data_IF_348121129171
#
_entry.id   IF_348121129171
#
_cell.length_a   1.000
_cell.length_b   1.000
_cell.length_c   1.000
_cell.angle_alpha   90.00
_cell.angle_beta   90.00
_cell.angle_gamma   90.00
#
_symmetry.space_group_name_H-M   'P 1'
#
loop_
_entity.id
_entity.type
_entity.pdbx_description
1 polymer ?
#
# COMPACT_ATOMS: atom_id res chain seq x y z
N UNK A 1 -4.69 -40.92 21.32
CA UNK A 1 -4.76 -40.16 22.02
C UNK A 1 -4.42 -39.82 23.24
N UNK A 2 -3.32 -38.78 23.57
CA UNK A 2 -2.73 -38.85 24.97
C UNK A 2 -3.11 -37.04 25.49
N UNK A 3 -3.38 -37.06 26.99
CA UNK A 3 -3.87 -35.29 27.37
C UNK A 3 -2.60 -34.34 26.83
N UNK A 4 -1.19 -35.10 26.93
CA UNK A 4 -0.12 -34.08 26.13
C UNK A 4 -0.47 -33.91 24.77
N UNK A 5 -1.01 -34.86 23.60
CA UNK A 5 -0.96 -34.33 22.34
C UNK A 5 -2.17 -33.48 22.55
N UNK A 6 -3.22 -33.42 22.91
CA UNK A 6 -4.26 -32.72 22.95
C UNK A 6 -3.74 -31.12 23.49
N UNK A 7 -3.35 -30.85 24.60
CA UNK A 7 -2.06 -29.62 25.02
C UNK A 7 -1.15 -29.18 24.38
N UNK A 8 -0.44 -29.79 23.28
CA UNK A 8 0.54 -29.53 22.91
C UNK A 8 -0.37 -28.89 21.13
N UNK A 9 -1.96 -29.40 20.68
CA UNK A 9 -2.28 -28.75 19.60
C UNK A 9 -3.38 -27.01 20.48
N UNK A 10 -3.92 -27.40 21.61
CA UNK A 10 -4.37 -26.04 22.35
C UNK A 10 -3.44 -25.09 22.26
N UNK A 11 -1.80 -25.09 22.67
CA UNK A 11 -0.60 -24.46 22.51
C UNK A 11 -0.58 -23.92 20.80
N UNK A 12 -0.41 -25.05 19.78
CA UNK A 12 -0.14 -24.25 18.80
C UNK A 12 -1.53 -23.25 18.20
N UNK A 13 -2.78 -23.51 18.61
CA UNK A 13 -3.85 -22.78 18.31
C UNK A 13 -4.07 -21.88 18.92
N UNK A 14 -3.44 -21.51 20.34
CA UNK A 14 -3.25 -20.60 20.92
C UNK A 14 -2.12 -19.48 20.15
N UNK A 15 -1.08 -19.95 19.94
CA UNK A 15 0.00 -18.87 19.28
C UNK A 15 -0.88 -18.57 18.19
N UNK A 16 -1.48 -19.37 17.16
CA UNK A 16 -2.19 -18.87 15.51
C UNK A 16 -3.05 -17.84 16.07
N UNK A 17 -3.84 -17.98 16.95
CA UNK A 17 -4.61 -16.75 17.43
C UNK A 17 -4.50 -15.47 17.88
N UNK A 18 -3.31 -15.48 18.56
CA UNK A 18 -1.99 -14.75 18.93
C UNK A 18 -1.46 -13.50 17.90
N UNK A 19 -1.33 -14.87 16.86
CA UNK A 19 -0.54 -13.99 15.63
C UNK A 19 -1.70 -13.14 14.95
N UNK A 20 -3.07 -13.99 14.79
CA UNK A 20 -3.82 -13.04 14.31
C UNK A 20 -4.21 -12.05 14.71
N UNK A 21 -4.48 -12.26 15.84
CA UNK A 21 -4.90 -10.56 16.50
C UNK A 21 -3.92 -9.66 16.66
N UNK A 22 -2.48 -9.79 16.51
CA UNK A 22 -1.77 -8.84 16.11
C UNK A 22 -1.78 -8.52 14.72
N UNK A 23 -1.84 -9.35 14.03
CA UNK A 23 -1.92 -8.30 12.76
C UNK A 23 -3.51 -7.83 12.48
N UNK A 24 -4.68 -8.20 13.16
CA UNK A 24 -5.67 -7.34 13.14
C UNK A 24 -5.79 -6.02 14.01
N UNK A 25 -5.22 -6.17 14.97
CA UNK A 25 -4.82 -5.08 15.96
C UNK A 25 -3.93 -3.93 15.19
N UNK A 26 -2.65 -4.28 14.46
CA UNK A 26 -2.36 -3.57 13.35
C UNK A 26 -3.42 -2.77 12.40
N UNK A 27 -4.13 -3.50 12.01
CA UNK A 27 -4.76 -3.25 10.49
C UNK A 27 -6.04 -2.64 10.81
N UNK A 28 -6.29 -2.45 12.77
CA UNK A 28 -7.16 -1.56 12.86
C UNK A 28 -6.36 -0.13 13.02
N UNK A 29 -5.31 0.21 13.11
CA UNK A 29 -4.59 1.03 13.52
C UNK A 29 -3.70 2.07 12.09
N UNK A 30 -3.65 0.56 10.64
CA UNK A 30 -2.77 1.27 9.98
C UNK A 30 -3.87 1.20 8.95
N UNK A 31 -4.69 0.41 8.49
CA UNK A 31 -5.43 0.08 7.25
C UNK A 31 -4.30 -1.35 6.40
N UNK A 32 -4.69 -0.41 5.45
CA UNK A 32 -3.91 -1.15 4.28
C UNK A 32 -2.36 -1.43 4.31
N UNK A 33 -2.13 0.30 4.77
CA UNK A 33 -0.68 0.46 4.75
C UNK A 33 0.32 -0.37 5.86
N UNK A 34 -0.33 -1.45 6.61
CA UNK A 34 0.04 -2.71 7.33
C UNK A 34 1.13 -3.39 6.40
N UNK A 35 0.80 -3.95 5.36
CA UNK A 35 0.77 -4.64 4.09
C UNK A 35 2.11 -3.99 3.57
N UNK A 36 2.86 -2.87 3.76
CA UNK A 36 3.72 -2.32 3.00
C UNK A 36 4.56 -2.21 3.87
N UNK A 37 4.77 -2.33 5.53
CA UNK A 37 5.49 -2.23 6.47
C UNK A 37 6.88 -3.09 6.46
N UNK A 38 8.07 -2.85 6.60
CA UNK A 38 9.64 -4.09 6.42
C UNK A 38 9.44 -5.19 6.80
N UNK A 39 8.82 -5.16 8.06
CA UNK A 39 8.50 -6.10 9.01
C UNK A 39 7.22 -7.61 8.28
N UNK A 40 6.42 -6.89 7.23
CA UNK A 40 5.07 -7.46 7.17
C UNK A 40 5.06 -8.90 6.51
N UNK A 41 6.09 -8.86 5.49
CA UNK A 41 6.20 -9.85 4.49
C UNK A 41 6.89 -11.00 5.80
N UNK A 42 8.01 -10.67 6.62
CA UNK A 42 8.75 -11.62 7.45
C UNK A 42 7.39 -12.30 8.76
N UNK A 43 6.90 -11.31 9.10
CA UNK A 43 5.15 -11.88 9.75
C UNK A 43 4.58 -13.36 9.68
N UNK A 44 4.04 -12.78 7.77
CA UNK A 44 3.31 -13.38 7.19
C UNK A 44 4.05 -14.67 7.10
N UNK A 45 5.08 -14.87 6.60
CA UNK A 45 5.72 -16.00 6.51
C UNK A 45 6.07 -16.67 7.65
N UNK A 46 6.34 -16.23 8.72
CA UNK A 46 6.36 -16.78 10.70
C UNK A 46 4.92 -17.60 10.59
N UNK A 47 3.85 -16.88 10.67
CA UNK A 47 2.63 -17.19 10.77
C UNK A 47 2.15 -18.11 10.03
N UNK A 48 2.35 -18.27 8.76
CA UNK A 48 2.13 -19.39 7.94
C UNK A 48 2.78 -20.54 7.55
N UNK A 49 3.91 -20.38 8.33
CA UNK A 49 4.90 -21.39 9.06
C UNK A 49 3.72 -22.29 10.16
N UNK A 50 3.82 -21.73 11.37
CA UNK A 50 3.04 -22.23 12.62
C UNK A 50 1.71 -22.19 11.89
N UNK A 51 0.45 -21.94 11.60
CA UNK A 51 -0.45 -22.51 10.90
C UNK A 51 -0.25 -24.08 10.13
N UNK A 52 0.68 -23.72 9.45
CA UNK A 52 0.77 -25.07 8.56
C UNK A 52 1.15 -26.01 9.35
N UNK A 53 2.22 -25.80 10.97
CA UNK A 53 2.57 -27.05 11.27
C UNK A 53 1.59 -27.22 12.74
N UNK A 54 0.75 -26.38 12.91
CA UNK A 54 -0.65 -26.32 13.59
C UNK A 54 -1.62 -27.42 12.83
N UNK A 55 -2.01 -27.09 12.30
CA UNK A 55 -2.58 -27.76 10.79
C UNK A 55 -2.30 -29.45 10.60
N UNK A 56 -1.31 -29.63 10.89
CA UNK A 56 -1.01 -30.86 10.42
C UNK A 56 -1.68 -32.09 11.96
N UNK A 57 -1.44 -30.91 13.09
CA UNK A 57 -1.38 -32.40 14.13
C UNK A 57 -3.59 -32.34 14.22
N UNK A 58 -4.14 -31.29 13.79
CA UNK A 58 -5.42 -31.42 13.75
C UNK A 58 -5.61 -32.20 12.84
N UNK A 59 -5.36 -32.46 11.68
CA UNK A 59 -5.02 -33.86 10.01
C UNK A 59 -4.79 -34.84 10.72
N UNK A 60 -4.13 -34.69 11.83
CA UNK A 60 -3.83 -36.45 12.12
C UNK A 60 -5.19 -36.59 13.37
N UNK A 61 -5.41 -35.72 13.90
CA UNK A 61 -6.66 -35.99 14.87
C UNK A 61 -7.59 -36.02 14.00
N UNK A 62 -8.39 -35.56 13.25
CA UNK A 62 -9.37 -36.03 11.91
C UNK A 62 -9.28 -37.18 11.76
N UNK A 63 -7.73 -38.33 11.28
CA UNK A 63 -7.44 -39.09 10.74
C UNK A 63 -8.04 -40.20 12.00
N UNK A 64 -7.27 -40.04 12.85
CA UNK A 64 -7.20 -40.97 14.03
C UNK A 64 -8.60 -40.92 14.41
N UNK A 65 -9.60 -40.17 14.63
CA UNK A 65 -10.82 -40.08 14.83
C UNK A 65 -11.79 -40.78 13.54
N UNK A 66 -11.04 -40.88 12.53
CA UNK A 66 -12.07 -41.62 11.34
C UNK A 66 -13.01 -40.53 10.92
N UNK A 67 -12.73 -38.65 10.86
CA UNK A 67 -13.61 -37.71 10.73
C UNK A 67 -13.10 -37.49 9.24
N UNK A 68 -13.64 -38.90 8.15
CA UNK A 68 -12.68 -39.06 6.56
C UNK A 68 -13.45 -37.29 5.96
N UNK A 69 -14.70 -37.15 5.98
CA UNK A 69 -14.95 -35.82 4.61
C UNK A 69 -14.36 -34.64 5.90
N UNK A 70 -13.83 -34.61 6.60
CA UNK A 70 -13.38 -33.27 7.35
C UNK A 70 -11.93 -33.10 7.13
N UNK A 71 -11.17 -34.53 7.48
CA UNK A 71 -9.91 -34.50 6.97
C UNK A 71 -9.22 -34.20 5.57
N UNK A 72 -10.50 -34.96 4.32
CA UNK A 72 -9.73 -34.45 3.15
C UNK A 72 -10.52 -33.06 2.92
N UNK A 73 -11.42 -32.41 3.27
CA UNK A 73 -11.67 -31.23 3.15
C UNK A 73 -11.09 -30.44 3.80
N UNK A 74 -9.67 -30.65 5.19
CA UNK A 74 -9.16 -29.60 5.59
C UNK A 74 -8.14 -29.78 4.47
N UNK A 75 -7.22 -30.88 4.16
CA UNK A 75 -6.35 -31.19 3.41
C UNK A 75 -6.63 -30.34 2.06
N UNK A 76 -7.62 -30.40 1.08
CA UNK A 76 -8.01 -29.63 0.37
C UNK A 76 -7.71 -28.17 0.23
N UNK A 77 -8.46 -27.23 1.64
CA UNK A 77 -7.98 -26.15 2.55
C UNK A 77 -6.52 -25.49 2.62
N UNK A 78 -5.68 -26.94 3.10
CA UNK A 78 -4.57 -26.40 3.09
C UNK A 78 -3.79 -26.11 1.98
N UNK A 79 -3.97 -27.09 1.00
CA UNK A 79 -3.68 -26.51 -0.73
C UNK A 79 -3.86 -25.27 -1.44
N UNK A 80 -4.86 -25.29 -1.03
CA UNK A 80 -5.53 -23.72 -1.30
C UNK A 80 -5.02 -22.62 -1.13
N UNK A 81 -4.73 -22.85 0.24
CA UNK A 81 -4.40 -21.62 1.18
C UNK A 81 -3.01 -21.42 0.57
N UNK A 82 -2.30 -22.20 0.36
CA UNK A 82 -0.57 -22.19 0.15
C UNK A 82 -0.44 -21.91 -1.13
N UNK A 83 -1.71 -21.95 -2.39
CA UNK A 83 -1.74 -21.41 -3.52
C UNK A 83 -1.57 -19.77 -3.03
N UNK A 84 -2.91 -19.48 -1.83
CA UNK A 84 -3.52 -18.37 -1.96
C UNK A 84 -2.40 -17.35 -1.58
N UNK A 85 -1.82 -17.77 -0.53
CA UNK A 85 -0.42 -17.41 0.44
C UNK A 85 0.65 -16.92 -0.94
N UNK A 86 1.08 -18.01 -1.32
CA UNK A 86 1.71 -18.16 -2.93
C UNK A 86 1.76 -16.61 -3.89
N UNK A 87 0.42 -16.50 -3.96
CA UNK A 87 -0.01 -15.05 -4.61
C UNK A 87 0.21 -13.82 -3.71
N UNK A 88 -0.07 -13.82 -2.56
CA UNK A 88 -0.01 -13.12 -1.36
C UNK A 88 1.44 -12.82 -1.24
N UNK A 89 2.49 -13.40 -1.19
CA UNK A 89 3.91 -13.22 -1.57
C UNK A 89 4.14 -12.13 -2.41
N UNK A 90 3.81 -13.31 -3.69
CA UNK A 90 4.08 -12.50 -5.07
C UNK A 90 3.79 -10.77 -5.04
N UNK A 91 2.60 -10.89 -4.44
CA UNK A 91 1.99 -9.10 -4.92
C UNK A 91 2.78 -8.41 -3.59
N UNK A 92 3.39 -9.02 -2.50
CA UNK A 92 3.67 -8.06 -1.43
C UNK A 92 5.25 -7.86 -1.37
N UNK A 93 6.31 -9.05 -2.07
CA UNK A 93 7.44 -9.10 -2.57
C UNK A 93 7.72 -7.70 -4.10
N UNK A 94 6.92 -8.16 -5.12
CA UNK A 94 6.93 -6.70 -6.24
C UNK A 94 6.03 -5.74 -5.94
N UNK A 95 5.08 -5.53 -5.08
CA UNK A 95 4.30 -4.74 -5.14
C UNK A 95 3.75 -3.91 -6.27
N UNK A 96 3.03 -5.47 -6.60
CA UNK A 96 2.26 -4.98 -7.81
C UNK A 96 1.22 -6.38 -7.93
N UNK A 97 -0.06 -5.73 -7.66
CA UNK A 97 -1.19 -6.66 -7.66
C UNK A 97 -0.98 -7.86 -9.10
N UNK A 98 -1.19 -9.35 -8.33
CA UNK A 98 -1.50 -10.36 -9.05
C UNK A 98 -2.55 -10.57 -9.77
N UNK A 99 -2.84 -10.84 -10.85
CA UNK A 99 -4.12 -11.33 -11.45
C UNK A 99 -4.84 -12.17 -11.09
N UNK A 100 -4.15 -13.14 -10.52
CA UNK A 100 -5.32 -14.69 -9.71
C UNK A 100 -5.60 -14.17 -8.52
N UNK A 101 -5.08 -13.14 -7.63
CA UNK A 101 -5.56 -12.73 -6.62
C UNK A 101 -6.81 -12.97 -5.99
N UNK A 102 -7.64 -12.50 -6.78
CA UNK A 102 -9.54 -12.61 -6.09
C UNK A 102 -9.62 -14.16 -6.69
N UNK A 103 -9.59 -14.54 -7.93
CA UNK A 103 -9.56 -16.36 -8.40
C UNK A 103 -9.03 -16.89 -7.00
N UNK A 104 -7.90 -16.58 -6.82
CA UNK A 104 -7.67 -17.84 -5.25
C UNK A 104 -7.92 -17.76 -4.16
N UNK A 105 -8.61 -16.33 -3.79
CA UNK A 105 -9.75 -15.76 -2.73
C UNK A 105 -10.84 -16.83 -2.50
N UNK A 106 -11.34 -16.54 -4.04
CA UNK A 106 -12.67 -16.91 -3.94
C UNK A 106 -12.74 -18.28 -3.56
N UNK A 107 -11.66 -19.14 -4.54
CA UNK A 107 -11.65 -20.62 -4.51
C UNK A 107 -11.43 -20.84 -2.51
N UNK A 108 -10.43 -20.28 -2.13
CA UNK A 108 -10.32 -20.42 -0.67
C UNK A 108 -11.40 -19.99 0.03
N UNK A 109 -12.53 -19.27 -0.05
CA UNK A 109 -13.76 -19.25 0.56
C UNK A 109 -14.53 -20.03 0.29
N UNK A 110 -14.49 -20.42 -0.50
CA UNK A 110 -15.23 -22.03 -1.48
C UNK A 110 -14.94 -23.06 -0.28
N UNK A 111 -13.74 -23.68 -0.37
CA UNK A 111 -13.39 -24.49 0.26
C UNK A 111 -13.50 -24.46 1.86
N UNK A 112 -13.18 -23.03 2.07
CA UNK A 112 -13.20 -22.77 3.62
C UNK A 112 -14.81 -23.25 3.95
N UNK A 113 -16.12 -23.37 3.08
CA UNK A 113 -17.62 -23.24 3.44
C UNK A 113 -17.65 -24.55 3.01
N UNK A 114 -17.15 -25.07 2.32
CA UNK A 114 -17.28 -26.76 2.10
C UNK A 114 -16.50 -27.58 3.36
N UNK A 115 -15.67 -26.96 3.93
CA UNK A 115 -15.11 -27.30 5.71
C UNK A 115 -16.02 -27.14 6.39
N UNK A 116 -16.30 -26.46 6.58
CA UNK A 116 -17.63 -25.83 7.64
C UNK A 116 -18.66 -26.56 7.62
N UNK A 117 -18.89 -26.81 6.49
CA UNK A 117 -20.55 -27.77 6.51
C UNK A 117 -20.13 -29.56 6.30
N UNK A 118 -18.67 -29.69 6.20
CA UNK A 118 -18.44 -30.96 6.55
C UNK A 118 -18.49 -31.56 7.68
N UNK A 119 -17.98 -30.23 8.46
CA UNK A 119 -17.70 -30.04 10.26
C UNK A 119 -18.97 -30.64 10.96
N UNK A 120 -19.98 -29.98 10.54
CA UNK A 120 -21.37 -29.71 10.46
C UNK A 120 -22.50 -31.25 10.53
N UNK A 121 -22.04 -31.59 9.39
CA UNK A 121 -23.08 -32.52 8.53
C UNK A 121 -22.55 -33.78 8.56
N UNK A 122 -20.78 -34.05 9.01
CA UNK A 122 -20.19 -35.34 8.90
C UNK A 122 -20.48 -35.71 10.03
N UNK A 123 -19.72 -37.32 11.10
CA UNK A 123 -19.61 -37.59 11.81
C UNK A 123 -19.26 -36.97 13.26
N UNK A 124 -18.02 -35.94 12.16
CA UNK A 124 -17.64 -34.91 13.46
C UNK A 124 -18.84 -33.93 14.16
N UNK A 125 -20.25 -33.61 13.32
CA UNK A 125 -21.04 -32.79 13.89
C UNK A 125 -21.41 -33.39 15.46
N UNK A 126 -21.82 -34.64 15.34
CA UNK A 126 -21.76 -35.05 16.88
C UNK A 126 -20.61 -34.54 17.80
N UNK A 127 -19.87 -34.06 17.71
CA UNK A 127 -19.24 -33.14 18.72
C UNK A 127 -19.91 -31.65 18.64
N UNK A 128 -20.07 -31.52 19.91
CA UNK A 128 -20.83 -29.89 19.90
C UNK A 128 -19.89 -28.82 19.14
N UNK A 129 -18.61 -28.83 19.91
CA UNK A 129 -17.31 -27.90 19.80
C UNK A 129 -16.99 -27.84 18.16
N UNK A 130 -17.06 -29.08 17.63
CA UNK A 130 -16.75 -29.38 16.09
C UNK A 130 -17.88 -28.73 14.82
N UNK A 131 -18.94 -28.81 15.40
CA UNK A 131 -20.53 -28.32 14.55
C UNK A 131 -20.64 -26.81 15.31
N UNK A 132 -20.36 -27.10 16.03
CA UNK A 132 -20.17 -24.90 16.50
C UNK A 132 -19.31 -24.51 15.19
N UNK A 133 -18.06 -24.78 15.20
CA UNK A 133 -16.74 -23.97 14.36
C UNK A 133 -16.95 -24.36 12.99
N UNK A 134 -17.74 -25.78 12.48
CA UNK A 134 -18.30 -25.22 11.25
C UNK A 134 -19.61 -23.98 11.19
N UNK A 135 -20.49 -24.21 11.97
CA UNK A 135 -21.42 -23.13 11.94
C UNK A 135 -20.63 -21.78 11.72
N UNK A 136 -19.63 -21.13 12.73
CA UNK A 136 -19.38 -20.15 12.99
C UNK A 136 -18.02 -19.83 11.58
N UNK A 137 -17.70 -20.63 11.20
CA UNK A 137 -16.73 -20.37 9.43
C UNK A 137 -17.53 -20.47 8.98
N UNK A 138 -19.15 -20.65 8.71
CA UNK A 138 -20.16 -20.39 7.86
C UNK A 138 -20.17 -18.80 7.33
N UNK A 139 -20.49 -18.80 9.40
CA UNK A 139 -21.31 -17.10 9.31
C UNK A 139 -20.23 -16.06 8.96
N UNK A 140 -18.55 -15.97 9.53
CA UNK A 140 -17.91 -15.42 9.24
C UNK A 140 -17.72 -15.48 7.48
N UNK A 141 -17.52 -16.10 7.06
CA UNK A 141 -17.48 -16.16 5.47
C UNK A 141 -18.45 -15.41 4.65
N UNK A 142 -19.66 -15.20 5.27
CA UNK A 142 -20.55 -14.45 4.65
C UNK A 142 -20.37 -12.78 4.20
N UNK A 143 -19.85 -12.20 5.03
CA UNK A 143 -19.19 -10.79 4.73
C UNK A 143 -18.39 -10.58 4.07
N UNK A 144 -17.10 -11.65 3.66
CA UNK A 144 -16.61 -12.09 2.95
C UNK A 144 -16.56 -12.23 1.27
N UNK A 145 -17.60 -13.21 1.41
CA UNK A 145 -19.00 -13.52 0.03
C UNK A 145 -19.26 -11.80 -0.71
N UNK A 146 -19.83 -11.46 -0.05
CA UNK A 146 -20.40 -10.41 0.03
C UNK A 146 -19.97 -9.06 -0.33
N UNK A 147 -18.39 -9.10 -0.09
CA UNK A 147 -17.65 -8.07 -0.21
C UNK A 147 -16.84 -8.34 -1.50
N UNK A 148 -16.62 -9.66 -2.22
CA UNK A 148 -16.34 -10.43 -3.47
C UNK A 148 -17.51 -9.60 -4.52
N UNK A 149 -18.98 -10.12 -3.96
CA UNK A 149 -19.60 -9.73 -5.15
C UNK A 149 -20.06 -8.31 -5.52
N UNK A 150 -19.99 -7.48 -4.21
CA UNK A 150 -20.10 -5.91 -4.29
C UNK A 150 -18.70 -6.00 -5.24
N UNK A 151 -17.38 -6.06 -5.17
CA UNK A 151 -16.33 -5.48 -5.84
C UNK A 151 -16.48 -6.36 -7.43
N UNK A 152 -17.31 -7.11 -7.83
CA UNK A 152 -17.39 -7.62 -9.12
C UNK A 152 -18.36 -6.50 -9.78
N UNK A 153 -19.50 -6.43 -8.85
CA UNK A 153 -20.19 -5.65 -9.73
C UNK A 153 -20.41 -4.09 -9.75
N UNK A 154 -19.27 -3.59 -8.89
CA UNK A 154 -18.45 -2.07 -8.44
C UNK A 154 -17.06 -1.88 -8.29
N UNK A 155 -16.49 -1.76 -9.19
CA UNK A 155 -14.88 -1.17 -9.33
C UNK A 155 -14.84 0.07 -8.80
N UNK A 156 -15.51 0.69 -8.56
CA UNK A 156 -15.14 2.39 -7.67
C UNK A 156 -14.17 2.27 -6.50
N UNK A 157 -13.70 3.41 -6.98
CA UNK A 157 -12.94 3.67 -4.80
C UNK A 157 -13.22 3.72 -4.16
N UNK A 158 -14.57 4.03 -4.51
CA UNK A 158 -15.53 3.81 -3.05
C UNK A 158 -16.02 2.60 -2.52
N UNK A 159 -15.82 1.57 -3.63
CA UNK A 159 -16.57 0.46 -2.96
C UNK A 159 -15.36 -0.15 -2.53
N UNK A 160 -14.03 -0.50 -3.06
CA UNK A 160 -13.13 -0.68 -2.34
C UNK A 160 -12.37 0.42 -1.19
N UNK A 161 -12.63 1.17 -0.75
CA UNK A 161 -12.49 1.87 0.34
C UNK A 161 -13.78 1.24 1.51
N UNK A 162 -14.90 1.12 1.18
CA UNK A 162 -16.03 0.29 2.32
C UNK A 162 -15.95 -0.87 2.55
N UNK A 163 -14.83 -1.25 1.48
CA UNK A 163 -14.60 -2.74 1.46
C UNK A 163 -13.10 -2.89 3.21
N UNK A 164 -12.53 -1.80 2.63
CA UNK A 164 -10.94 -2.00 3.25
C UNK A 164 -11.78 -1.25 5.07
N UNK A 165 -12.73 -0.93 5.21
CA UNK A 165 -13.31 -0.50 6.70
C UNK A 165 -13.73 -1.25 7.48
N UNK A 166 -14.32 -2.18 6.85
CA UNK A 166 -14.71 -3.57 7.33
C UNK A 166 -14.02 -4.67 7.32
N UNK A 167 -12.66 -4.79 6.67
CA UNK A 167 -12.10 -6.25 6.45
C UNK A 167 -11.57 -6.54 7.82
N UNK A 168 -10.69 -5.32 8.79
CA UNK A 168 -10.34 -5.38 10.18
C UNK A 168 -11.04 -6.59 11.12
N UNK A 169 -12.47 -6.00 10.80
CA UNK A 169 -13.52 -6.97 11.35
C UNK A 169 -13.82 -8.51 11.10
N UNK A 170 -13.76 -8.54 9.83
CA UNK A 170 -13.72 -9.92 9.10
C UNK A 170 -12.48 -10.35 9.89
N UNK A 171 -11.06 -9.92 9.81
CA UNK A 171 -10.06 -10.97 9.97
C UNK A 171 -9.90 -11.09 11.73
N UNK A 172 -10.81 -10.37 12.54
CA UNK A 172 -10.89 -10.11 14.07
C UNK A 172 -11.86 -12.21 14.16
N UNK A 173 -12.96 -12.00 14.16
CA UNK A 173 -13.87 -12.81 13.76
C UNK A 173 -12.73 -13.44 13.38
N UNK A 174 -12.13 -14.37 11.97
CA UNK A 174 -11.43 -14.82 11.61
C UNK A 174 -10.23 -15.55 12.56
N UNK A 175 -9.75 -14.78 13.27
CA UNK A 175 -8.96 -14.88 14.37
C UNK A 175 -8.96 -16.03 15.27
N UNK A 176 -10.33 -15.68 15.69
CA UNK A 176 -11.37 -16.41 17.01
C UNK A 176 -11.46 -17.63 16.78
N UNK A 177 -11.63 -17.75 15.33
CA UNK A 177 -12.28 -19.23 15.05
C UNK A 177 -11.50 -20.85 15.72
N UNK A 178 -10.10 -20.48 15.53
CA UNK A 178 -9.35 -21.93 16.18
C UNK A 178 -9.79 -22.10 17.64
N UNK A 179 -10.73 -20.41 18.29
CA UNK A 179 -11.20 -21.12 19.56
C UNK A 179 -12.10 -22.46 20.50
N UNK A 180 -13.02 -22.53 19.08
CA UNK A 180 -13.62 -23.81 19.14
C UNK A 180 -13.37 -25.10 19.02
N UNK A 181 -12.26 -24.83 18.61
CA UNK A 181 -10.88 -26.69 17.94
C UNK A 181 -10.93 -26.52 20.15
N UNK A 182 -9.70 -25.57 20.62
CA UNK A 182 -9.21 -25.55 21.62
C UNK A 182 -10.57 -26.41 22.35
N UNK A 183 -11.44 -25.54 22.35
CA UNK A 183 -12.71 -26.20 23.26
C UNK A 183 -12.86 -27.76 22.97
N UNK A 184 -13.27 -28.08 22.19
CA UNK A 184 -12.94 -29.71 21.54
C UNK A 184 -11.92 -29.81 22.43
N UNK A 185 -10.45 -29.89 21.98
CA UNK A 185 -9.38 -30.61 22.32
C UNK A 185 -9.64 -30.41 23.89
N UNK A 186 -9.79 -29.53 25.02
CA UNK A 186 -10.16 -29.40 26.36
C UNK A 186 -10.97 -30.52 26.88
N UNK A 187 -12.22 -30.57 25.77
CA UNK A 187 -13.23 -31.78 25.92
C UNK A 187 -12.47 -33.32 26.20
N UNK A 188 -11.74 -33.11 25.12
CA UNK A 188 -11.26 -34.72 24.65
C UNK A 188 -10.03 -34.75 25.63
N UNK A 189 -9.42 -34.07 26.40
CA UNK A 189 -8.44 -34.16 26.94
C UNK A 189 -9.28 -34.66 28.82
N UNK A 190 -10.43 -33.62 28.71
CA UNK A 190 -10.86 -34.50 30.00
C UNK A 190 -11.44 -35.89 30.27
N UNK A 191 -11.66 -36.29 28.84
CA UNK A 191 -12.67 -38.04 29.06
C UNK A 191 -11.39 -38.84 28.72
N UNK A 192 -10.06 -38.46 29.39
CA UNK A 192 -8.90 -39.44 29.41
C UNK A 192 -8.73 -39.45 31.04
N UNK A 193 -9.00 -41.24 31.51
CA UNK A 193 -8.91 -41.34 32.38
C UNK A 193 -6.76 -41.22 32.52
N UNK A 194 -6.51 -40.87 33.60
CA UNK A 194 -4.92 -40.85 34.21
C UNK A 194 -4.67 -42.46 34.78
N UNK A 195 -4.25 -43.79 34.20
CA UNK A 195 -4.08 -44.58 35.15
C UNK A 195 -2.42 -44.57 35.46
N UNK A 196 -2.39 -44.41 36.74
CA UNK A 196 -1.03 -44.42 37.98
C UNK A 196 0.17 -45.33 36.93
N UNK A 197 -0.11 -45.91 35.87
CA UNK A 197 1.21 -46.93 35.77
C UNK A 197 1.05 -47.15 33.76
N UNK A 198 0.67 -45.94 33.37
CA UNK A 198 0.65 -45.61 32.19
C UNK A 198 2.47 -44.88 32.09
N UNK A 199 3.09 -46.06 30.98
CA UNK A 199 4.61 -45.70 30.86
C UNK A 199 5.08 -44.38 30.51
N UNK A 200 6.41 -43.73 31.16
CA UNK A 200 6.38 -42.56 31.07
C UNK A 200 6.36 -42.07 29.33
N UNK A 201 5.61 -41.50 28.13
CA UNK A 201 5.31 -41.39 27.13
C UNK A 201 6.54 -40.74 26.62
N UNK A 202 6.89 -41.31 25.58
CA UNK A 202 7.58 -41.25 25.29
C UNK A 202 8.66 -39.64 24.44
N UNK A 203 10.17 -39.83 24.89
CA UNK A 203 10.12 -38.60 24.38
C UNK A 203 10.27 -37.33 22.76
N UNK A 204 9.68 -38.27 22.16
CA UNK A 204 9.27 -37.79 20.93
C UNK A 204 8.18 -36.30 21.11
N UNK A 205 7.48 -36.73 22.30
CA UNK A 205 6.50 -35.53 22.65
C UNK A 205 6.81 -34.16 23.03
N UNK A 206 8.39 -34.13 23.83
CA UNK A 206 9.01 -33.46 24.14
C UNK A 206 9.71 -32.48 23.33
N UNK A 207 10.01 -32.89 22.32
CA UNK A 207 10.52 -32.11 20.90
C UNK A 207 9.68 -31.36 20.59
N UNK A 208 7.99 -31.55 20.16
CA UNK A 208 7.30 -31.00 19.78
C UNK A 208 6.88 -29.38 20.60
N UNK A 209 6.89 -29.74 21.89
CA UNK A 209 6.36 -28.63 22.98
C UNK A 209 7.70 -27.66 22.54
N UNK A 210 9.09 -27.98 22.55
CA UNK A 210 9.80 -27.10 22.54
C UNK A 210 9.69 -26.39 21.52
N UNK A 211 9.40 -27.07 20.07
CA UNK A 211 9.23 -26.51 18.80
C UNK A 211 7.92 -25.46 18.39
N UNK A 212 7.09 -25.59 19.60
CA UNK A 212 5.67 -24.88 19.69
C UNK A 212 6.60 -23.79 20.52
N UNK A 213 7.20 -24.07 21.13
CA UNK A 213 7.20 -22.55 22.37
C UNK A 213 8.31 -21.84 21.17
N UNK A 214 9.22 -22.42 20.51
CA UNK A 214 10.47 -21.50 19.61
C UNK A 214 9.29 -20.54 18.56
N UNK A 215 8.70 -21.53 17.95
CA UNK A 215 7.32 -20.61 17.21
C UNK A 215 6.81 -19.56 17.74
N UNK A 216 6.09 -20.06 19.07
CA UNK A 216 5.58 -18.94 20.10
C UNK A 216 6.65 -17.79 20.01
N UNK A 217 7.78 -18.20 20.22
CA UNK A 217 8.78 -16.59 20.54
C UNK A 217 9.13 -16.21 19.26
N UNK A 218 9.02 -16.68 17.74
CA UNK A 218 9.70 -16.37 16.68
C UNK A 218 8.11 -15.06 15.92
N UNK A 219 7.09 -15.90 16.38
CA UNK A 219 5.56 -14.97 16.52
C UNK A 219 5.77 -13.92 17.16
N UNK A 220 5.98 -13.58 18.74
CA UNK A 220 6.22 -12.72 19.59
C UNK A 220 7.56 -11.98 18.78
N UNK A 221 8.63 -12.39 18.49
CA UNK A 221 9.35 -11.42 18.23
C UNK A 221 9.54 -10.46 16.93
N UNK A 222 9.19 -11.28 16.01
CA UNK A 222 8.51 -10.46 14.56
C UNK A 222 7.08 -9.76 15.01
N UNK A 223 6.03 -10.46 15.75
CA UNK A 223 4.98 -9.40 15.51
C UNK A 223 5.67 -8.22 16.39
N UNK A 224 6.25 -8.16 17.11
CA UNK A 224 6.80 -6.81 18.19
C UNK A 224 8.19 -5.82 17.28
N UNK A 225 8.51 -6.50 16.26
CA UNK A 225 8.99 -5.70 15.05
C UNK A 225 8.28 -5.09 14.20
N UNK A 226 6.90 -6.02 14.01
CA UNK A 226 6.09 -5.27 12.70
C UNK A 226 5.52 -4.31 13.61
N UNK A 227 4.96 -4.29 15.03
CA UNK A 227 4.07 -3.10 15.77
C UNK A 227 5.35 -1.56 15.96
N UNK A 228 6.35 -2.25 16.33
CA UNK A 228 7.90 -1.38 16.05
C UNK A 228 7.41 -0.24 14.96
N UNK A 229 7.39 -1.19 13.91
CA UNK A 229 7.20 -0.48 12.25
C UNK A 229 6.12 0.06 12.22
N UNK A 230 4.81 -0.30 12.34
CA UNK A 230 4.04 -0.05 12.38
C UNK A 230 3.67 1.72 13.44
N UNK A 231 4.11 1.55 14.79
CA UNK A 231 4.02 2.57 15.59
C UNK A 231 5.11 3.77 14.73
N UNK A 232 6.56 3.69 14.86
CA UNK A 232 6.68 4.48 13.57
C UNK A 232 6.12 5.52 12.72
N UNK A 233 5.74 4.53 11.96
CA UNK A 233 4.79 4.92 10.74
C UNK A 233 3.88 5.73 10.92
N UNK A 234 3.13 5.32 11.72
CA UNK A 234 1.68 6.48 12.29
C UNK A 234 2.93 7.44 13.35
N UNK A 235 3.35 7.63 14.09
CA UNK A 235 4.05 8.81 14.80
C UNK A 235 4.78 9.63 13.55
N UNK A 236 5.81 9.29 12.42
CA UNK A 236 5.86 10.32 11.74
C UNK A 236 4.79 10.53 10.61
N UNK A 237 3.56 10.15 10.29
CA UNK A 237 2.33 10.46 9.95
C UNK A 237 2.12 11.29 10.48
N UNK A 238 1.59 11.15 11.98
CA UNK A 238 1.09 12.39 12.83
C UNK A 238 2.13 13.58 12.92
N UNK A 239 3.42 13.36 12.89
CA UNK A 239 4.09 14.61 12.90
C UNK A 239 3.73 15.44 11.39
N UNK A 240 4.16 14.43 10.23
CA UNK A 240 3.85 14.60 9.08
C UNK A 240 2.82 15.77 8.77
N UNK A 241 1.22 15.13 9.20
CA UNK A 241 0.16 15.50 9.07
C UNK A 241 0.32 17.11 9.92
N UNK A 242 0.67 17.47 11.02
CA UNK A 242 0.89 18.61 11.22
C UNK A 242 1.83 19.50 11.14
N UNK A 243 3.02 19.57 10.59
CA UNK A 243 3.85 19.87 9.57
C UNK A 243 2.85 20.10 7.72
N UNK A 244 2.84 19.23 7.56
CA UNK A 244 1.41 19.67 6.47
C UNK A 244 0.06 20.70 6.94
N UNK A 245 -0.75 20.24 7.78
CA UNK A 245 -1.25 21.55 8.01
C UNK A 245 -1.05 22.86 8.48
N UNK A 246 0.20 22.96 8.92
CA UNK A 246 0.77 24.42 8.90
C UNK A 246 1.06 24.81 7.69
N UNK A 247 1.45 24.08 7.10
CA UNK A 247 2.02 24.30 5.60
C UNK A 247 0.61 25.01 4.53
N UNK A 248 -0.20 23.92 4.38
CA UNK A 248 -1.87 24.41 4.06
C UNK A 248 -2.12 25.46 4.18
N UNK A 249 -2.22 26.12 5.55
CA UNK A 249 -2.65 27.08 5.99
C UNK A 249 -2.22 28.79 5.11
N UNK A 250 -1.13 28.32 4.23
CA UNK A 250 -0.74 29.37 3.20
C UNK A 250 -1.58 29.02 2.24
N UNK A 251 -1.48 28.18 1.51
CA UNK A 251 -2.42 27.60 0.26
C UNK A 251 -4.01 27.74 0.47
N UNK A 252 -4.33 28.75 -0.97
CA UNK A 252 -5.94 28.82 -0.69
C UNK A 252 -6.40 27.08 -1.36
N UNK A 253 -7.51 26.77 -0.41
CA UNK A 253 -8.11 25.47 -0.94
C UNK A 253 -9.22 25.88 -2.08
N UNK A 254 -8.90 25.14 -3.35
CA UNK A 254 -9.86 25.76 -4.50
C UNK A 254 -10.21 24.23 -5.06
N UNK A 255 -11.09 24.52 -5.54
CA UNK A 255 -11.81 23.31 -6.74
C UNK A 255 -11.90 23.57 -8.17
N UNK A 256 -11.76 22.83 -8.89
CA UNK A 256 -11.80 23.08 -10.44
C UNK A 256 -12.57 21.64 -11.06
N UNK A 257 -13.78 22.21 -11.73
CA UNK A 257 -14.96 21.26 -12.10
C UNK A 257 -15.01 21.48 -13.98
N UNK A 258 -13.91 20.06 -14.23
CA UNK A 258 -13.85 20.04 -15.57
C UNK A 258 -14.76 19.87 -16.20
N UNK A 259 -14.45 20.02 -18.11
CA UNK A 259 -15.53 20.00 -18.62
C UNK A 259 -16.75 18.74 -18.98
N UNK A 260 -16.29 17.79 -18.58
CA UNK A 260 -16.84 16.05 -18.38
C UNK A 260 -17.51 16.68 -16.85
N UNK A 261 -17.20 17.45 -16.18
CA UNK A 261 -18.21 17.58 -14.67
C UNK A 261 -17.44 17.09 -13.85
N UNK A 262 -16.07 16.12 -14.17
CA UNK A 262 -15.13 15.50 -13.13
C UNK A 262 -15.01 17.01 -12.10
N UNK A 263 -14.07 16.58 -11.10
CA UNK A 263 -13.50 17.41 -10.04
C UNK A 263 -11.79 17.47 -9.78
N UNK A 264 -11.51 18.33 -10.00
CA UNK A 264 -10.23 18.72 -8.98
C UNK A 264 -10.20 19.37 -7.85
N UNK A 265 -9.89 18.78 -6.97
CA UNK A 265 -8.99 19.58 -5.52
C UNK A 265 -7.39 19.69 -5.95
N UNK A 266 -7.76 21.51 -5.49
CA UNK A 266 -6.08 21.75 -5.78
C UNK A 266 -5.61 22.57 -3.97
N UNK A 267 -4.29 22.95 -4.07
CA UNK A 267 -4.09 24.09 -3.72
C UNK A 267 -3.22 24.89 -4.29
N UNK A 268 -3.67 26.16 -4.26
CA UNK A 268 -3.01 27.33 -4.52
C UNK A 268 -2.70 28.31 -3.35
N UNK A 269 -0.60 28.54 -3.71
CA UNK A 269 -0.01 29.78 -2.89
C UNK A 269 0.12 31.17 -4.03
N UNK A 270 -0.25 31.85 -3.58
CA UNK A 270 -0.03 32.81 -4.16
C UNK A 270 1.56 33.64 -3.78
N UNK A 271 2.17 34.58 -5.14
CA UNK A 271 3.35 35.21 -4.67
C UNK A 271 3.23 35.69 -3.12
N UNK A 272 4.50 36.14 -2.72
CA UNK A 272 4.35 36.77 -0.59
C UNK A 272 4.30 38.57 -1.62
N UNK A 273 3.06 39.07 -0.45
CA UNK A 273 2.65 40.25 -0.71
C UNK A 273 2.29 40.65 -2.26
N UNK A 274 1.49 39.66 -3.11
CA UNK A 274 0.99 39.28 -4.08
C UNK A 274 0.64 40.76 -4.43
N UNK A 275 0.77 41.30 -5.92
CA UNK A 275 0.66 42.44 -6.47
C UNK A 275 0.41 42.14 -7.73
N UNK A 276 -1.32 42.68 -8.13
CA UNK A 276 -1.98 42.54 -9.40
C UNK A 276 -1.49 42.80 -10.46
N UNK A 277 -0.27 44.05 -10.25
CA UNK A 277 0.33 45.01 -11.51
C UNK A 277 1.37 43.72 -12.05
N UNK A 278 1.93 43.11 -11.00
CA UNK A 278 3.39 42.53 -11.39
C UNK A 278 2.86 41.12 -12.08
N UNK A 279 4.20 40.84 -12.75
CA UNK A 279 3.88 39.31 -13.41
C UNK A 279 4.91 37.98 -12.82
N UNK A 280 3.93 36.84 -12.33
CA UNK A 280 4.49 36.07 -11.65
C UNK A 280 4.28 34.41 -11.99
N UNK A 281 5.28 33.49 -12.13
CA UNK A 281 5.52 32.27 -13.03
C UNK A 281 4.49 31.85 -12.22
N UNK A 282 3.99 30.50 -12.52
CA UNK A 282 3.55 29.27 -12.28
C UNK A 282 4.37 28.11 -12.09
N UNK A 283 4.53 27.33 -10.52
CA UNK A 283 5.05 26.25 -10.27
C UNK A 283 3.83 25.37 -10.15
N UNK A 284 3.80 24.15 -11.06
CA UNK A 284 3.17 23.10 -10.97
C UNK A 284 3.80 21.92 -10.11
N UNK A 285 3.73 21.88 -8.81
CA UNK A 285 4.06 21.14 -8.11
C UNK A 285 3.92 19.58 -7.99
N UNK A 286 3.55 18.53 -8.38
CA UNK A 286 3.10 17.14 -8.89
C UNK A 286 3.61 16.35 -7.60
N UNK A 287 2.96 16.30 -6.49
CA UNK A 287 2.96 15.42 -5.31
C UNK A 287 3.03 13.95 -5.89
N UNK A 288 4.52 12.54 -5.50
CA UNK A 288 4.51 11.97 -5.71
C UNK A 288 3.67 11.09 -4.51
N UNK A 289 2.95 11.17 -3.50
CA UNK A 289 1.99 10.64 -2.44
C UNK A 289 0.92 11.84 -2.71
N UNK A 290 -0.12 10.88 -1.50
CA UNK A 290 -1.12 12.04 -1.30
C UNK A 290 -2.46 11.49 -1.28
N UNK A 291 -2.57 10.35 -0.39
CA UNK A 291 -4.21 9.95 -0.16
C UNK A 291 -4.71 10.84 0.04
N UNK A 292 -5.97 10.76 -0.86
CA UNK A 292 -6.93 11.92 -0.25
C UNK A 292 -7.70 11.30 0.83
N UNK A 293 -7.48 11.93 2.23
CA UNK A 293 -8.28 11.54 3.34
C UNK A 293 -9.33 12.67 3.18
N UNK A 294 -10.20 12.60 4.44
CA UNK A 294 -11.02 13.76 4.67
C UNK A 294 -10.79 15.11 4.82
N UNK A 295 -9.52 15.20 4.89
CA UNK A 295 -8.54 16.17 5.49
C UNK A 295 -8.66 17.26 3.93
N UNK A 296 -8.18 16.60 3.34
CA UNK A 296 -8.14 17.63 1.82
C UNK A 296 -6.94 18.42 1.24
N UNK A 297 -5.70 17.56 2.51
CA UNK A 297 -4.59 18.52 2.11
C UNK A 297 -3.44 17.66 2.32
N UNK A 298 -3.61 16.29 2.27
CA UNK A 298 -2.25 15.43 2.29
C UNK A 298 -1.15 15.44 0.66
N UNK A 299 -1.88 16.52 -0.38
CA UNK A 299 -1.33 16.00 -1.33
C UNK A 299 -0.01 17.14 -1.44
N UNK A 300 0.24 17.67 -0.10
CA UNK A 300 1.24 19.12 0.39
C UNK A 300 2.29 18.07 0.55
N UNK A 301 1.96 16.82 1.37
CA UNK A 301 2.78 15.80 2.31
C UNK A 301 4.01 15.36 0.76
N UNK A 302 3.26 15.13 -0.33
CA UNK A 302 4.20 14.36 -1.63
C UNK A 302 4.96 15.55 -2.17
N UNK A 303 4.79 17.06 -1.84
CA UNK A 303 4.74 18.31 -2.79
C UNK A 303 6.11 18.62 -2.43
N UNK A 304 7.25 18.25 -2.44
CA UNK A 304 8.52 18.42 -1.81
C UNK A 304 9.15 19.87 -2.61
N UNK A 305 8.72 20.45 -3.90
CA UNK A 305 8.84 21.46 -4.52
C UNK A 305 8.06 22.77 -3.34
N UNK A 306 6.70 22.80 -3.55
CA UNK A 306 5.62 23.37 -2.66
C UNK A 306 6.07 23.64 -1.43
N UNK A 307 6.81 22.83 -0.28
CA UNK A 307 7.12 22.74 0.77
C UNK A 307 8.38 23.47 0.97
N UNK A 308 9.48 23.67 -0.13
CA UNK A 308 10.46 23.99 -0.03
C UNK A 308 10.65 25.71 -0.12
N UNK A 309 9.20 25.90 -1.29
CA UNK A 309 9.16 27.25 -1.93
C UNK A 309 8.08 28.00 -1.08
N UNK A 310 7.49 27.40 0.04
CA UNK A 310 6.61 28.08 1.10
C UNK A 310 7.66 28.86 1.95
N UNK A 311 8.65 28.33 1.99
CA UNK A 311 9.73 29.34 3.42
C UNK A 311 9.57 30.67 2.80
N UNK A 312 9.38 31.63 3.76
CA UNK A 312 9.93 33.24 3.96
C UNK A 312 10.64 33.65 2.70
N UNK A 313 11.74 33.39 2.75
CA UNK A 313 13.14 33.23 2.03
C UNK A 313 13.12 33.10 0.65
N UNK A 314 12.42 31.97 0.54
CA UNK A 314 12.14 31.31 -1.03
C UNK A 314 10.87 32.23 -1.61
N UNK A 315 9.76 32.21 -0.78
CA UNK A 315 8.88 33.03 -1.64
C UNK A 315 9.33 34.58 -1.93
N UNK A 316 10.26 35.22 -0.64
CA UNK A 316 11.15 36.60 -1.54
C UNK A 316 11.49 36.14 -2.26
N UNK A 317 13.02 35.45 -2.78
CA UNK A 317 13.56 35.52 -3.98
C UNK A 317 13.30 34.76 -5.19
N UNK A 318 11.88 33.84 -5.04
CA UNK A 318 11.21 33.73 -5.77
C UNK A 318 9.86 33.39 -6.18
N UNK A 319 8.89 34.81 -5.98
CA UNK A 319 8.18 35.28 -6.07
C UNK A 319 6.98 34.25 -7.44
N UNK A 320 6.11 33.38 -6.88
CA UNK A 320 5.57 32.75 -7.75
C UNK A 320 4.02 31.88 -7.22
N UNK A 321 3.59 32.04 -8.01
CA UNK A 321 1.85 30.76 -7.90
C UNK A 321 2.71 29.09 -7.61
N UNK A 322 2.16 29.19 -6.25
CA UNK A 322 2.60 26.99 -6.32
C UNK A 322 0.93 26.74 -5.91
N UNK A 323 0.83 25.86 -7.48
CA UNK A 323 -0.30 24.78 -7.84
C UNK A 323 0.23 23.47 -7.59
N UNK A 324 -0.39 23.10 -6.41
CA UNK A 324 -0.54 21.38 -5.76
C UNK A 324 -1.76 20.90 -5.90
N UNK A 325 -2.44 19.82 -7.58
CA UNK A 325 -3.27 19.62 -7.62
C UNK A 325 -3.48 17.97 -6.88
N UNK A 326 -4.67 17.70 -6.37
CA UNK A 326 -4.55 17.04 -5.89
C UNK A 326 -4.65 15.25 -6.31
N UNK A 327 -4.04 14.24 -6.05
CA UNK A 327 -4.62 12.94 -7.20
C UNK A 327 -5.45 11.91 -6.14
N UNK A 328 -6.28 11.22 -6.31
CA UNK A 328 -7.40 10.46 -6.44
C UNK A 328 -6.79 9.08 -5.58
N UNK A 329 -6.76 8.52 -5.11
CA UNK A 329 -6.07 6.98 -4.39
C UNK A 329 -6.49 6.00 -5.89
N UNK A 330 -5.23 5.40 -5.88
CA UNK A 330 -5.09 4.81 -7.21
C UNK A 330 -5.48 4.89 -9.10
N UNK A 331 -4.48 6.19 -8.60
CA UNK A 331 -4.53 6.95 -10.05
C UNK A 331 -3.32 7.98 -10.11
N UNK A 332 -2.66 8.38 -10.83
CA UNK A 332 -1.37 9.35 -11.18
C UNK A 332 -1.49 10.69 -12.19
N UNK A 333 -0.29 10.83 -12.77
CA UNK A 333 -0.47 11.96 -13.33
C UNK A 333 0.06 11.52 -15.03
N UNK A 334 -0.16 10.36 -14.87
CA UNK A 334 0.01 9.65 -16.40
C UNK A 334 1.55 9.63 -16.51
N UNK A 335 2.06 9.00 -17.66
CA UNK A 335 3.29 8.37 -17.66
C UNK A 335 3.52 7.42 -17.41
N UNK A 336 2.73 6.50 -16.83
CA UNK A 336 3.06 5.10 -15.66
C UNK A 336 1.83 4.47 -16.95
N UNK A 337 2.41 3.39 -18.07
CA UNK A 337 1.65 2.71 -18.80
C UNK A 337 0.62 1.68 -17.87
N UNK A 338 -0.35 1.59 -18.17
CA UNK A 338 -1.52 0.88 -18.11
C UNK A 338 -2.50 1.46 -16.44
N UNK A 339 -1.30 2.95 -15.79
CA UNK A 339 -2.10 3.32 -14.95
C UNK A 339 -3.03 4.31 -14.78
N UNK A 340 -4.22 4.23 -13.96
CA UNK A 340 -5.83 5.60 -14.22
C UNK A 340 -4.45 6.63 -14.18
N UNK A 341 -5.33 7.68 -14.64
CA UNK A 341 -4.52 9.11 -15.11
C UNK A 341 -5.27 10.20 -14.65
N UNK A 342 -4.97 11.75 -14.10
CA UNK A 342 -5.97 12.66 -14.45
C UNK A 342 -5.51 13.93 -14.76
N UNK A 343 -4.22 13.46 -15.85
CA UNK A 343 -3.83 14.56 -16.53
C UNK A 343 -4.48 15.75 -16.94
N UNK A 344 -5.37 14.82 -18.03
CA UNK A 344 -6.36 15.81 -18.89
C UNK A 344 -7.01 16.76 -18.14
N UNK A 345 -7.68 16.77 -16.79
CA UNK A 345 -8.00 17.46 -15.23
C UNK A 345 -7.48 18.72 -15.45
N UNK A 346 -5.73 18.09 -14.78
CA UNK A 346 -5.05 18.89 -14.61
C UNK A 346 -4.88 20.29 -15.32
N UNK A 347 -4.42 19.31 -16.86
CA UNK A 347 -4.43 19.88 -17.66
C UNK A 347 -5.37 21.56 -18.08
N UNK A 348 -6.73 21.32 -18.32
CA UNK A 348 -7.73 22.41 -17.84
C UNK A 348 -7.64 23.16 -16.88
N UNK A 349 -7.51 22.61 -15.29
CA UNK A 349 -7.17 23.62 -14.64
C UNK A 349 -6.18 24.67 -14.33
N UNK A 350 -4.74 23.93 -14.84
CA UNK A 350 -3.72 24.72 -15.12
C UNK A 350 -3.75 25.82 -16.20
N UNK A 351 -4.62 25.91 -17.53
CA UNK A 351 -5.67 26.46 -17.83
C UNK A 351 -6.89 27.83 -17.72
N UNK A 352 -7.68 27.17 -16.69
CA UNK A 352 -8.43 28.05 -16.00
C UNK A 352 -7.60 29.07 -15.08
N UNK A 353 -6.65 28.84 -14.59
CA UNK A 353 -5.40 30.07 -13.84
C UNK A 353 -4.89 30.93 -14.71
N UNK A 354 -5.18 30.79 -16.24
CA UNK A 354 -4.79 31.93 -17.00
C UNK A 354 -5.62 33.44 -16.72
N UNK A 355 -6.60 33.00 -15.64
CA UNK A 355 -7.43 34.43 -15.45
C UNK A 355 -6.92 34.68 -14.17
N UNK A 356 -6.16 33.85 -13.75
CA UNK A 356 -6.00 35.04 -12.24
C UNK A 356 -4.69 36.06 -12.96
N UNK A 357 -4.92 37.21 -11.70
CA UNK A 357 -4.76 38.64 -12.21
C UNK A 357 -2.95 38.39 -12.03
N UNK A 358 -2.20 38.92 -12.73
CA UNK A 358 -0.27 38.61 -12.44
C UNK A 358 0.05 37.16 -12.65
N UNK A 359 -0.68 36.15 -13.29
CA UNK A 359 0.14 35.17 -13.72
C UNK A 359 0.61 35.27 -15.55
N UNK A 360 2.07 35.24 -15.01
CA UNK A 360 2.53 34.65 -16.50
C UNK A 360 2.49 33.59 -17.22
N UNK A 361 2.06 33.65 -18.12
CA UNK A 361 1.77 32.16 -19.09
C UNK A 361 2.55 31.52 -19.80
N UNK A 362 3.82 32.61 -20.08
CA UNK A 362 4.79 32.37 -20.49
C UNK A 362 6.07 31.70 -19.42
N UNK A 363 5.93 31.30 -18.42
CA UNK A 363 6.47 30.99 -17.44
C UNK A 363 5.86 29.94 -16.57
N UNK A 364 5.46 28.99 -16.63
CA UNK A 364 4.85 28.27 -15.96
C UNK A 364 6.17 26.52 -16.12
N UNK A 365 6.06 26.21 -14.76
CA UNK A 365 7.03 25.21 -14.47
C UNK A 365 6.11 24.14 -14.02
N UNK A 366 7.29 22.96 -14.54
CA UNK A 366 6.57 21.69 -13.78
C UNK A 366 7.41 20.59 -12.96
N UNK A 367 6.84 20.00 -12.07
CA UNK A 367 8.31 19.25 -10.92
C UNK A 367 7.70 18.34 -10.37
N UNK A 368 8.43 17.32 -10.32
CA UNK A 368 7.96 16.23 -9.28
C UNK A 368 8.13 14.86 -9.02
N UNK A 369 8.45 14.05 -8.02
CA UNK A 369 9.64 13.48 -7.61
C UNK A 369 8.51 11.89 -8.00
N UNK A 370 8.95 11.03 -8.95
CA UNK A 370 8.43 9.57 -8.58
C UNK A 370 7.46 9.56 -9.00
N UNK A 371 6.34 9.09 -8.86
CA UNK A 371 4.92 9.32 -9.86
C UNK A 371 4.84 10.68 -9.98
N UNK A 372 5.20 11.76 -9.65
CA UNK A 372 4.98 12.87 -9.74
C UNK A 372 6.35 13.75 -10.66
N UNK A 373 7.26 12.51 -11.20
CA UNK A 373 8.11 12.69 -12.04
C UNK A 373 7.79 12.11 -13.44
N UNK A 374 7.68 10.96 -13.21
CA UNK A 374 6.19 10.32 -14.60
C UNK A 374 5.28 11.69 -15.08
N UNK A 375 4.55 12.18 -14.15
CA UNK A 375 4.09 13.69 -14.02
C UNK A 375 4.75 14.26 -14.97
N UNK A 376 5.56 14.76 -14.87
CA UNK A 376 6.42 15.85 -15.09
C UNK A 376 6.90 15.54 -16.63
N UNK A 377 7.47 14.51 -16.48
CA UNK A 377 7.83 13.70 -18.25
C UNK A 377 6.61 13.75 -19.52
N UNK A 378 5.35 12.83 -17.81
CA UNK A 378 4.24 13.32 -19.71
C UNK A 378 3.55 14.63 -19.75
N UNK A 379 3.94 15.53 -18.64
CA UNK A 379 3.45 16.69 -18.93
C UNK A 379 4.37 17.45 -20.18
N UNK A 380 5.37 17.29 -20.13
CA UNK A 380 6.02 18.36 -21.08
C UNK A 380 5.79 17.72 -22.71
N UNK A 381 6.10 16.13 -22.42
CA UNK A 381 5.97 15.23 -23.53
C UNK A 381 4.41 15.51 -24.25
N UNK A 382 3.26 15.65 -23.76
CA UNK A 382 1.74 15.54 -24.00
C UNK A 382 1.52 17.06 -24.18
N UNK A 383 1.87 18.22 -23.60
CA UNK A 383 1.48 19.74 -23.66
C UNK A 383 2.83 20.39 -23.44
N UNK A 384 3.75 20.52 -24.15
CA UNK A 384 4.82 20.73 -23.79
C UNK A 384 4.65 22.93 -24.38
N UNK A 385 3.56 22.97 -25.31
CA UNK A 385 2.97 24.33 -25.56
C UNK A 385 2.52 25.18 -24.04
N UNK A 386 2.43 24.35 -22.62
CA UNK A 386 2.24 24.74 -21.35
C UNK A 386 3.07 25.34 -20.72
N UNK A 387 4.17 24.75 -20.83
CA UNK A 387 5.49 24.57 -20.15
C UNK A 387 7.04 25.25 -20.25
N UNK A 388 7.92 26.57 -19.73
CA UNK A 388 8.42 26.72 -20.15
C UNK A 388 10.12 25.69 -19.72
N UNK A 389 9.63 25.24 -18.36
CA UNK A 389 10.48 24.16 -18.01
C UNK A 389 10.07 23.25 -17.24
N UNK A 390 11.23 22.06 -16.87
CA UNK A 390 10.71 21.33 -15.68
C UNK A 390 11.84 20.59 -15.17
N UNK A 391 11.54 20.08 -14.49
CA UNK A 391 12.02 19.23 -13.29
C UNK A 391 11.70 17.96 -12.61
N UNK A 392 11.87 16.92 -13.70
CA UNK A 392 11.70 15.46 -13.47
C UNK A 392 12.48 14.70 -12.51
N UNK A 393 12.13 14.50 -11.24
CA UNK A 393 13.12 13.78 -9.98
C UNK A 393 12.96 12.67 -10.20
N UNK A 394 13.10 11.33 -10.27
CA UNK A 394 13.25 9.80 -10.04
C UNK A 394 11.98 9.27 -10.72
N UNK A 395 11.92 9.63 -12.25
CA UNK A 395 10.37 9.06 -12.58
C UNK A 395 11.24 8.41 -14.24
N UNK A 396 9.78 7.82 -15.10
CA UNK A 396 10.03 7.48 -16.27
C UNK A 396 9.40 8.56 -17.24
N UNK A 397 9.36 8.21 -18.35
CA UNK A 397 8.69 8.94 -20.07
C UNK A 397 8.53 7.86 -20.70
N UNK A 398 8.06 8.23 -21.67
CA UNK A 398 7.80 7.30 -22.91
C UNK A 398 8.82 8.32 -23.92
N UNK A 399 10.14 7.46 -24.04
CA UNK A 399 10.84 7.68 -25.61
C UNK A 399 10.63 8.52 -26.75
N UNK A 400 9.47 7.20 -26.76
CA UNK A 400 8.80 8.00 -28.43
C UNK A 400 7.97 9.07 -28.68
N UNK A 401 7.87 10.04 -27.52
CA UNK A 401 7.07 11.73 -27.39
C UNK A 401 8.29 12.86 -27.17
N UNK A 402 9.66 12.40 -26.72
CA UNK A 402 10.62 12.95 -26.42
C UNK A 402 10.98 14.18 -27.27
N UNK A 403 10.82 14.25 -28.88
CA UNK A 403 10.62 15.01 -29.48
C UNK A 403 9.78 16.62 -29.27
N UNK A 404 8.99 16.11 -28.47
CA UNK A 404 8.15 17.08 -28.23
C UNK A 404 8.40 18.00 -27.29
N UNK A 405 9.44 17.50 -26.34
CA UNK A 405 10.15 18.29 -25.06
C UNK A 405 10.83 19.22 -25.74
N UNK A 406 11.53 19.22 -27.13
CA UNK A 406 13.21 19.75 -27.27
C UNK A 406 12.78 21.53 -26.46
N UNK A 407 11.95 22.26 -27.06
CA UNK A 407 11.54 22.95 -26.55
C UNK A 407 11.33 23.95 -25.01
N UNK A 408 11.11 22.76 -24.24
CA UNK A 408 10.97 22.73 -22.99
C UNK A 408 12.13 22.80 -22.41
N UNK A 409 12.90 23.49 -21.35
CA UNK A 409 14.38 23.50 -20.66
C UNK A 409 14.00 22.26 -19.04
N UNK A 410 14.70 21.32 -19.45
CA UNK A 410 14.77 20.24 -18.92
C UNK A 410 15.92 20.12 -17.70
N UNK A 411 15.77 20.09 -16.21
CA UNK A 411 16.99 19.40 -15.68
C UNK A 411 16.35 18.24 -14.77
N UNK A 412 16.76 17.08 -15.46
CA UNK A 412 16.23 15.72 -14.47
C UNK A 412 17.41 15.55 -13.58
N UNK A 413 16.41 14.50 -12.31
CA UNK A 413 17.28 13.92 -11.08
C UNK A 413 17.01 12.95 -11.63
N UNK A 414 17.99 11.72 -10.61
CA UNK A 414 17.80 10.40 -10.74
C UNK A 414 19.10 9.56 -9.72
N UNK A 415 18.64 8.41 -9.22
CA UNK A 415 19.10 8.07 -8.28
C UNK A 415 20.30 6.82 -8.98
N UNK A 416 21.55 6.20 -8.74
CA UNK A 416 21.37 5.29 -9.48
C UNK A 416 21.40 4.08 -9.67
N UNK A 417 21.45 4.03 -8.19
CA UNK A 417 20.59 2.26 -7.28
C UNK A 417 18.98 2.44 -7.26
N UNK A 418 18.09 3.07 -7.40
CA UNK A 418 16.94 3.53 -7.32
C UNK A 418 16.19 1.88 -7.75
N UNK A 419 15.40 1.46 -6.75
CA UNK A 419 14.88 0.04 -7.02
C UNK A 419 13.50 0.32 -7.27
N UNK A 420 12.78 1.63 -7.09
CA UNK A 420 11.81 1.72 -7.35
C UNK A 420 11.18 2.13 -8.27
N UNK A 421 12.23 2.89 -9.05
CA UNK A 421 11.70 3.27 -10.43
C UNK A 421 13.45 2.99 -11.01
N UNK A 422 13.49 2.15 -12.10
CA UNK A 422 15.09 2.29 -12.70
C UNK A 422 15.39 3.77 -13.61
N UNK A 423 16.52 3.72 -12.85
CA UNK A 423 17.54 4.76 -13.31
C UNK A 423 17.33 5.05 -14.95
N UNK A 424 17.20 3.78 -15.48
CA UNK A 424 16.95 3.84 -17.09
C UNK A 424 15.53 4.53 -17.33
N UNK A 425 14.75 4.88 -16.60
CA UNK A 425 13.72 5.37 -17.02
C UNK A 425 13.50 7.28 -17.66
N UNK A 426 14.80 7.70 -16.75
CA UNK A 426 15.59 9.08 -16.94
C UNK A 426 16.84 8.89 -17.80
N UNK A 427 17.54 8.36 -17.64
CA UNK A 427 18.61 7.98 -19.29
C UNK A 427 18.52 7.89 -20.00
N UNK A 428 16.86 7.35 -20.58
CA UNK A 428 16.29 6.99 -22.04
C UNK A 428 15.41 8.39 -22.32
N UNK A 429 14.54 8.87 -21.54
CA UNK A 429 14.17 10.07 -22.12
C UNK A 429 15.36 10.87 -22.35
N UNK A 430 16.04 11.26 -21.49
CA UNK A 430 17.59 12.35 -21.56
C UNK A 430 18.06 12.21 -23.06
N UNK A 431 18.92 11.03 -23.02
CA UNK A 431 19.05 10.35 -24.64
C UNK A 431 18.19 10.86 -25.64
N UNK A 432 16.77 10.50 -25.34
CA UNK A 432 15.86 10.68 -26.15
C UNK A 432 15.43 12.08 -27.28
N UNK A 433 15.36 12.96 -25.90
CA UNK A 433 15.22 14.46 -26.20
C UNK A 433 16.95 14.69 -26.87
N UNK A 434 17.93 14.57 -26.54
CA UNK A 434 19.71 15.10 -27.72
C UNK A 434 19.44 14.50 -28.34
N UNK A 435 18.67 13.47 -28.49
CA UNK A 435 18.34 12.76 -30.16
C UNK A 435 17.55 13.30 -31.14
N UNK A 436 16.87 13.76 -30.56
CA UNK A 436 15.89 15.10 -31.21
C UNK A 436 16.58 16.55 -31.15
N UNK A 437 17.41 16.42 -30.57
CA UNK A 437 18.09 17.80 -30.99
C UNK A 437 17.71 19.30 -29.79
N UNK A 438 17.14 18.44 -28.47
CA UNK A 438 16.98 19.17 -27.85
C UNK A 438 18.41 19.30 -26.35
N UNK A 439 18.76 20.14 -25.39
CA UNK A 439 19.49 19.98 -24.74
C UNK A 439 19.45 19.91 -23.34
N UNK A 440 18.83 19.34 -22.47
CA UNK A 440 18.53 18.63 -21.27
C UNK A 440 19.51 18.51 -20.41
N UNK A 441 19.61 18.99 -19.46
CA UNK A 441 20.02 19.14 -18.01
C UNK A 441 20.17 17.16 -17.23
N UNK A 442 21.03 17.11 -16.96
CA UNK A 442 20.51 15.61 -16.22
C UNK A 442 21.72 15.00 -14.93
N UNK A 443 20.96 15.18 -13.97
CA UNK A 443 22.02 14.97 -12.63
C UNK A 443 21.57 13.71 -11.97
N UNK A 444 23.02 13.11 -12.25
CA UNK A 444 22.79 11.40 -11.58
C UNK A 444 23.63 11.16 -10.37
N UNK A 445 22.83 11.03 -9.26
CA UNK A 445 23.34 10.62 -7.65
C UNK A 445 24.43 9.39 -7.81
N UNK A 446 25.40 8.93 -7.73
CA UNK A 446 25.91 7.76 -7.72
C UNK A 446 25.87 7.16 -6.07
N UNK A 447 25.70 5.57 -6.26
CA UNK A 447 25.30 5.15 -4.97
C UNK A 447 24.00 5.95 -4.40
N UNK A 448 23.18 6.66 -4.92
CA UNK A 448 21.60 7.04 -4.59
C UNK A 448 20.63 5.96 -5.14
N UNK A 449 19.47 5.95 -3.33
CA UNK A 449 18.36 5.31 -4.20
C UNK A 449 17.26 6.07 -4.31
N UNK A 450 15.80 5.55 -4.08
CA UNK A 450 15.20 6.26 -4.57
C UNK A 450 14.93 7.81 -3.93
N UNK A 451 15.53 7.95 -3.15
CA UNK A 451 15.24 8.54 -1.98
C UNK A 451 16.32 10.51 -1.99
N UNK A 452 16.25 10.75 -3.02
CA UNK A 452 17.17 11.91 -3.37
C UNK A 452 16.45 13.43 -3.18
N UNK A 453 15.25 13.35 -2.64
CA UNK A 453 14.48 14.97 -2.52
C UNK A 453 15.42 16.03 -1.97
N UNK A 454 15.99 15.53 -1.06
CA UNK A 454 17.33 16.48 -0.24
C UNK A 454 18.36 16.92 -1.02
N UNK A 455 19.24 15.84 -2.02
CA UNK A 455 20.34 15.97 -2.87
C UNK A 455 19.56 17.26 -4.03
N UNK A 456 18.53 16.48 -4.07
CA UNK A 456 17.75 17.20 -5.19
C UNK A 456 17.32 19.41 -5.27
N UNK A 457 16.92 19.08 -3.61
CA UNK A 457 16.61 20.60 -3.05
C UNK A 457 17.71 21.29 -2.75
N UNK A 458 19.01 21.16 -2.52
CA UNK A 458 20.06 22.24 -2.51
C UNK A 458 21.05 21.46 -3.52
N UNK A 459 20.71 20.89 -4.65
CA UNK A 459 21.15 21.53 -5.91
C UNK A 459 21.56 22.46 -6.14
N UNK A 460 23.05 23.22 -6.10
CA UNK A 460 23.30 24.27 -6.35
C UNK A 460 22.51 24.99 -7.51
N UNK A 461 21.95 25.82 -7.43
CA UNK A 461 21.63 27.12 -9.14
C UNK A 461 20.52 26.21 -9.43
N UNK A 462 19.84 25.07 -9.07
CA UNK A 462 18.65 24.34 -9.27
C UNK A 462 17.32 25.57 -9.96
N UNK A 463 17.28 26.13 -8.47
CA UNK A 463 15.84 27.16 -8.40
C UNK A 463 15.86 28.75 -9.21
N UNK A 464 17.56 28.89 -8.68
CA UNK A 464 17.49 30.15 -10.02
C UNK A 464 17.86 30.05 -11.52
N UNK A 465 18.39 28.58 -11.95
CA UNK A 465 17.97 28.28 -13.09
C UNK A 465 16.64 27.77 -13.56
N UNK A 466 15.36 27.17 -12.97
CA UNK A 466 14.67 27.27 -13.31
C UNK A 466 13.54 28.79 -13.49
N UNK A 467 13.87 29.93 -12.71
CA UNK A 467 12.93 30.70 -12.40
C UNK A 467 13.64 31.74 -13.52
N UNK A 468 14.81 31.49 -13.83
CA UNK A 468 15.62 32.26 -14.92
C UNK A 468 14.39 31.79 -16.50
N UNK A 469 13.99 30.31 -17.02
CA UNK A 469 13.31 29.60 -17.81
C UNK A 469 12.23 30.75 -18.42
N UNK A 470 11.88 30.95 -19.33
CA UNK A 470 10.46 31.53 -20.42
C UNK A 470 9.82 30.58 -21.34
N UNK A 471 9.04 30.43 -21.86
CA UNK A 471 8.87 30.50 -23.31
C UNK A 471 8.54 31.60 -24.59
N UNK A 472 9.33 30.89 -25.56
CA UNK A 472 9.70 32.20 -26.49
C UNK A 472 7.85 32.98 -26.67
#
# INVERSE_FOLDING_TARGET
>A
MTKRFYNLINLLLGIVIFAGLIQTALRFVLGSSLFVQGSFLTFFVVEMGVSLFMTAFVMKYYWLKQYKPVFFTAGLLVLCSLIHAGIIYSTLSNLQQHPLYLTTLQIQVAVSLLYGLCLIFSNSGKRFWLRTAGIYLIIISLPTVLSIIWLLQDQSVQTAAAIEQFAPWVGLFASLSPIFLILNFRDEARGLEEHPNTPAANSFSEQWYVLAIIMGLAVFAVGFKLAHDAYWSRHWGDQNFKQTKELADKFEARVFVGSKGDTLYYRLLKPLNYDTTKKYPLLVSLPYGGQPGTDKIRQLEGAAAAELLSSKENREKYPAFIFVPNCPAGSGWGGIPGYPSVDSLVYEAITSLNSEPGLDVKRRYVTGISRGGYGAWNFISKRPDLFAAAIPVCGGGDPSFAARAVDVAVWAFHGEDDKNVPVSGSREMIKAIEKAGGHPKYTEFANEGHNIWYQTSITPGLWDWLFAQQQD
#
